data_IF_262978635579
#
_entry.id   IF_262978635579
#
_cell.length_a   1.000
_cell.length_b   1.000
_cell.length_c   1.000
_cell.angle_alpha   90.00
_cell.angle_beta   90.00
_cell.angle_gamma   90.00
#
_symmetry.space_group_name_H-M   'P 1'
#
loop_
_entity.id
_entity.type
_entity.pdbx_description
1 polymer ?
2 polymer ?
3 non-polymer ?
4 water ?
#
# COMPACT_ATOMS: atom_id res chain seq x y z
N UNK A 5 19.18 -4.49 -8.37
CA UNK A 5 19.19 -5.89 -8.89
C UNK A 5 18.64 -6.87 -7.85
N UNK A 6 18.17 -8.02 -8.33
CA UNK A 6 17.61 -9.04 -7.46
C UNK A 6 18.71 -9.70 -6.62
N UNK A 7 18.32 -10.41 -5.55
CA UNK A 7 19.26 -11.10 -4.67
C UNK A 7 20.02 -12.22 -5.38
N UNK A 8 21.27 -12.42 -5.00
CA UNK A 8 22.06 -13.48 -5.61
C UNK A 8 21.84 -14.83 -4.95
N UNK A 9 21.32 -14.82 -3.71
CA UNK A 9 21.11 -16.05 -2.96
C UNK A 9 20.56 -17.27 -3.71
N UNK A 10 19.41 -17.12 -4.40
CA UNK A 10 18.88 -18.30 -5.11
C UNK A 10 19.78 -18.88 -6.19
N UNK A 11 20.58 -18.03 -6.81
CA UNK A 11 21.49 -18.50 -7.85
C UNK A 11 22.65 -19.25 -7.22
N UNK A 12 23.17 -18.72 -6.12
CA UNK A 12 24.26 -19.38 -5.42
C UNK A 12 23.76 -20.69 -4.81
N UNK A 13 22.53 -20.70 -4.33
CA UNK A 13 21.95 -21.92 -3.75
C UNK A 13 21.95 -23.03 -4.79
N UNK A 14 21.49 -22.72 -6.00
CA UNK A 14 21.45 -23.72 -7.06
C UNK A 14 22.84 -24.17 -7.47
N UNK A 15 23.80 -23.24 -7.48
CA UNK A 15 25.17 -23.57 -7.87
C UNK A 15 25.78 -24.54 -6.87
N UNK A 16 25.69 -24.21 -5.58
CA UNK A 16 26.25 -25.08 -4.55
C UNK A 16 25.50 -26.40 -4.45
N UNK A 17 24.19 -26.38 -4.67
CA UNK A 17 23.42 -27.62 -4.61
C UNK A 17 23.97 -28.58 -5.68
N UNK A 18 24.08 -28.10 -6.91
CA UNK A 18 24.58 -28.92 -7.99
C UNK A 18 26.02 -29.38 -7.76
N UNK A 19 26.84 -28.47 -7.26
CA UNK A 19 28.23 -28.82 -6.98
C UNK A 19 28.29 -29.93 -5.93
N UNK A 20 27.48 -29.80 -4.88
CA UNK A 20 27.45 -30.80 -3.82
C UNK A 20 27.01 -32.16 -4.35
N UNK A 21 25.89 -32.18 -5.07
CA UNK A 21 25.39 -33.43 -5.62
C UNK A 21 26.35 -34.08 -6.60
N UNK A 22 26.93 -33.27 -7.49
CA UNK A 22 27.88 -33.79 -8.47
C UNK A 22 29.14 -34.38 -7.84
N UNK A 23 29.47 -33.94 -6.64
CA UNK A 23 30.65 -34.44 -5.95
C UNK A 23 30.31 -35.53 -4.94
N UNK A 24 29.12 -36.09 -5.07
CA UNK A 24 28.64 -37.16 -4.21
C UNK A 24 28.52 -36.79 -2.74
N UNK A 25 28.18 -35.54 -2.49
CA UNK A 25 27.98 -35.07 -1.13
C UNK A 25 26.47 -35.00 -0.91
N UNK A 26 26.06 -35.04 0.35
CA UNK A 26 24.65 -34.96 0.69
C UNK A 26 24.39 -33.50 1.07
N UNK A 27 23.58 -32.80 0.29
CA UNK A 27 23.28 -31.39 0.58
C UNK A 27 22.37 -31.17 1.77
N UNK A 28 22.86 -30.42 2.75
CA UNK A 28 22.09 -30.08 3.95
C UNK A 28 21.75 -28.59 3.90
N UNK A 29 20.46 -28.27 3.97
CA UNK A 29 20.00 -26.89 3.95
C UNK A 29 19.68 -26.42 5.37
N UNK A 30 20.25 -25.28 5.76
CA UNK A 30 20.00 -24.72 7.09
C UNK A 30 18.91 -23.66 6.92
N UNK A 31 17.83 -23.83 7.66
CA UNK A 31 16.68 -22.92 7.56
C UNK A 31 16.32 -22.20 8.86
N UNK A 32 15.97 -20.92 8.73
CA UNK A 32 15.51 -20.11 9.85
C UNK A 32 14.02 -20.44 9.94
N UNK A 33 13.65 -21.32 10.86
CA UNK A 33 12.27 -21.74 11.02
C UNK A 33 11.32 -20.64 11.49
N UNK A 34 11.87 -19.53 12.00
CA UNK A 34 11.03 -18.44 12.50
C UNK A 34 10.65 -17.43 11.41
N UNK A 35 11.28 -17.56 10.25
CA UNK A 35 11.04 -16.66 9.13
C UNK A 35 9.60 -16.73 8.61
N UNK A 36 9.08 -15.57 8.19
CA UNK A 36 7.72 -15.49 7.69
C UNK A 36 7.47 -16.40 6.48
N UNK A 37 6.40 -17.18 6.56
CA UNK A 37 6.05 -18.06 5.45
C UNK A 37 6.64 -19.45 5.46
N UNK A 38 7.54 -19.73 6.41
CA UNK A 38 8.15 -21.05 6.48
C UNK A 38 7.14 -22.13 6.90
N UNK A 39 7.11 -23.22 6.14
CA UNK A 39 6.23 -24.35 6.46
C UNK A 39 7.08 -25.60 6.62
N UNK A 40 7.34 -25.95 7.88
CA UNK A 40 8.12 -27.14 8.21
C UNK A 40 7.52 -27.75 9.48
N UNK A 41 7.75 -29.05 9.71
CA UNK A 41 7.21 -29.71 10.91
C UNK A 41 7.79 -29.08 12.16
N UNK A 42 6.98 -28.31 12.87
CA UNK A 42 7.42 -27.62 14.08
C UNK A 42 8.05 -28.53 15.12
N UNK A 43 7.70 -29.82 15.11
CA UNK A 43 8.25 -30.74 16.08
C UNK A 43 9.74 -31.04 15.84
N UNK A 44 10.24 -30.69 14.65
CA UNK A 44 11.63 -30.93 14.33
C UNK A 44 12.48 -29.66 14.37
N UNK A 45 11.85 -28.55 14.74
CA UNK A 45 12.54 -27.27 14.83
C UNK A 45 13.28 -27.16 16.15
N UNK A 46 14.53 -26.73 16.10
CA UNK A 46 15.34 -26.57 17.30
C UNK A 46 16.17 -25.30 17.20
N UNK A 47 16.20 -24.52 18.28
CA UNK A 47 16.99 -23.29 18.32
C UNK A 47 16.59 -22.33 17.20
N UNK A 48 15.30 -22.33 16.85
CA UNK A 48 14.80 -21.45 15.80
C UNK A 48 15.17 -21.86 14.39
N UNK A 49 15.77 -23.04 14.23
CA UNK A 49 16.17 -23.52 12.91
C UNK A 49 15.85 -24.98 12.68
N UNK A 50 16.11 -25.43 11.47
CA UNK A 50 15.92 -26.82 11.10
C UNK A 50 16.86 -27.11 9.92
N UNK A 51 17.47 -28.30 9.95
CA UNK A 51 18.38 -28.71 8.90
C UNK A 51 17.67 -29.76 8.06
N UNK A 52 17.69 -29.58 6.75
CA UNK A 52 17.01 -30.49 5.85
C UNK A 52 17.92 -31.11 4.79
N UNK A 53 17.79 -32.43 4.63
CA UNK A 53 18.55 -33.19 3.64
C UNK A 53 17.84 -32.98 2.31
N UNK A 54 18.50 -32.31 1.38
CA UNK A 54 17.90 -32.01 0.08
C UNK A 54 18.28 -32.95 -1.05
N UNK A 55 18.93 -34.06 -0.74
CA UNK A 55 19.32 -35.02 -1.77
C UNK A 55 18.06 -35.53 -2.45
N UNK A 56 18.18 -35.95 -3.71
CA UNK A 56 17.03 -36.48 -4.43
C UNK A 56 16.50 -37.70 -3.67
N UNK A 57 17.39 -38.42 -3.02
CA UNK A 57 17.02 -39.61 -2.27
C UNK A 57 16.07 -39.33 -1.11
N UNK A 58 16.31 -38.22 -0.41
CA UNK A 58 15.51 -37.84 0.75
C UNK A 58 14.36 -36.88 0.45
N UNK A 59 14.16 -36.55 -0.81
CA UNK A 59 13.10 -35.61 -1.17
C UNK A 59 12.30 -36.04 -2.38
N UNK A 60 11.23 -35.31 -2.63
CA UNK A 60 10.39 -35.56 -3.77
C UNK A 60 9.99 -34.24 -4.40
N UNK A 61 10.06 -34.15 -5.73
CA UNK A 61 9.68 -32.94 -6.46
C UNK A 61 10.35 -31.66 -5.97
N UNK A 62 11.64 -31.76 -5.67
CA UNK A 62 12.39 -30.59 -5.20
C UNK A 62 12.43 -29.46 -6.22
N UNK A 63 12.05 -28.26 -5.78
CA UNK A 63 12.08 -27.09 -6.63
C UNK A 63 12.94 -26.02 -5.97
N UNK A 64 13.95 -25.55 -6.69
CA UNK A 64 14.83 -24.50 -6.20
C UNK A 64 14.55 -23.29 -7.09
N UNK A 65 13.61 -22.45 -6.69
CA UNK A 65 13.25 -21.27 -7.47
C UNK A 65 13.86 -20.02 -6.86
N UNK A 66 13.61 -18.88 -7.46
CA UNK A 66 14.18 -17.63 -6.94
C UNK A 66 13.61 -17.20 -5.60
N UNK A 67 12.32 -17.37 -5.40
CA UNK A 67 11.70 -16.94 -4.15
C UNK A 67 11.46 -18.03 -3.12
N UNK A 68 11.62 -19.29 -3.50
CA UNK A 68 11.36 -20.35 -2.54
C UNK A 68 11.94 -21.70 -2.91
N UNK A 69 12.01 -22.56 -1.89
CA UNK A 69 12.46 -23.94 -2.03
C UNK A 69 11.21 -24.71 -1.61
N UNK A 70 10.79 -25.66 -2.44
CA UNK A 70 9.62 -26.46 -2.11
C UNK A 70 9.89 -27.92 -2.45
N UNK A 71 9.41 -28.82 -1.60
CA UNK A 71 9.63 -30.24 -1.83
C UNK A 71 8.90 -31.09 -0.81
N UNK A 72 8.77 -32.37 -1.13
CA UNK A 72 8.13 -33.30 -0.21
C UNK A 72 9.25 -34.06 0.49
N UNK A 73 9.02 -34.42 1.74
CA UNK A 73 9.99 -35.17 2.52
C UNK A 73 9.23 -35.98 3.54
N UNK A 74 9.90 -36.96 4.15
CA UNK A 74 9.25 -37.79 5.14
C UNK A 74 9.90 -37.63 6.51
N UNK A 75 9.07 -37.73 7.55
CA UNK A 75 9.54 -37.61 8.92
C UNK A 75 8.91 -38.79 9.66
N UNK A 76 9.74 -39.73 10.09
CA UNK A 76 9.26 -40.93 10.77
C UNK A 76 8.26 -41.62 9.86
N UNK A 77 8.54 -41.58 8.57
CA UNK A 77 7.69 -42.22 7.58
C UNK A 77 6.54 -41.39 7.06
N UNK A 78 6.25 -40.28 7.74
CA UNK A 78 5.15 -39.41 7.32
C UNK A 78 5.59 -38.37 6.29
N UNK A 79 4.88 -38.31 5.18
CA UNK A 79 5.20 -37.38 4.12
C UNK A 79 4.56 -36.01 4.35
N UNK A 80 5.33 -34.96 4.10
CA UNK A 80 4.85 -33.59 4.27
C UNK A 80 5.42 -32.68 3.19
N UNK A 81 4.67 -31.65 2.83
CA UNK A 81 5.11 -30.71 1.81
C UNK A 81 5.75 -29.49 2.47
N UNK A 82 7.07 -29.36 2.31
CA UNK A 82 7.78 -28.24 2.90
C UNK A 82 7.88 -27.06 1.94
N UNK A 83 7.84 -25.86 2.51
CA UNK A 83 7.93 -24.63 1.74
C UNK A 83 8.86 -23.69 2.49
N UNK A 84 9.94 -23.28 1.84
CA UNK A 84 10.92 -22.42 2.46
C UNK A 84 11.17 -21.14 1.67
N UNK A 85 10.72 -19.97 2.17
CA UNK A 85 10.96 -18.73 1.43
C UNK A 85 12.49 -18.57 1.33
N UNK A 86 12.97 -18.04 0.21
CA UNK A 86 14.41 -17.90 0.01
C UNK A 86 15.10 -17.14 1.14
N UNK A 87 14.42 -16.17 1.73
CA UNK A 87 15.01 -15.40 2.81
C UNK A 87 15.29 -16.24 4.05
N UNK A 88 14.62 -17.38 4.16
CA UNK A 88 14.80 -18.28 5.30
C UNK A 88 15.94 -19.27 5.08
N UNK A 89 16.43 -19.37 3.84
CA UNK A 89 17.53 -20.28 3.52
C UNK A 89 18.83 -19.63 3.95
N UNK A 90 19.43 -20.14 5.02
CA UNK A 90 20.65 -19.56 5.58
C UNK A 90 21.96 -20.14 5.08
N UNK A 91 21.94 -21.41 4.68
CA UNK A 91 23.16 -22.04 4.20
C UNK A 91 22.89 -23.41 3.60
N UNK A 92 23.86 -23.91 2.84
CA UNK A 92 23.76 -25.24 2.26
C UNK A 92 25.18 -25.78 2.32
N UNK A 93 25.33 -27.00 2.85
CA UNK A 93 26.66 -27.59 2.99
C UNK A 93 26.63 -29.11 2.92
N UNK A 94 27.83 -29.70 2.78
CA UNK A 94 27.97 -31.14 2.69
C UNK A 94 27.91 -31.83 4.06
N UNK A 95 27.03 -32.82 4.16
CA UNK A 95 26.91 -33.56 5.42
C UNK A 95 28.25 -34.21 5.73
N UNK A 96 28.98 -34.60 4.69
CA UNK A 96 30.26 -35.27 4.84
C UNK A 96 31.47 -34.47 5.28
N UNK A 97 31.66 -33.25 4.77
CA UNK A 97 32.84 -32.47 5.13
C UNK A 97 32.62 -30.99 5.42
N UNK A 98 31.37 -30.57 5.50
CA UNK A 98 31.05 -29.19 5.81
C UNK A 98 31.26 -28.13 4.74
N UNK A 99 31.77 -28.54 3.57
CA UNK A 99 32.00 -27.57 2.51
C UNK A 99 30.68 -27.09 1.94
N UNK A 100 30.63 -25.82 1.58
CA UNK A 100 29.41 -25.24 1.04
C UNK A 100 29.44 -23.75 1.19
N UNK A 101 28.31 -23.16 1.57
CA UNK A 101 28.25 -21.73 1.73
C UNK A 101 27.25 -21.29 2.79
N UNK A 102 27.62 -20.23 3.51
CA UNK A 102 26.77 -19.61 4.53
C UNK A 102 26.45 -18.30 3.83
N UNK A 103 25.21 -18.16 3.37
CA UNK A 103 24.78 -16.98 2.62
C UNK A 103 24.96 -15.61 3.28
N UNK A 104 25.37 -14.64 2.48
CA UNK A 104 25.54 -13.28 2.97
C UNK A 104 24.14 -12.78 3.32
N UNK A 105 24.01 -11.95 4.35
CA UNK A 105 22.72 -11.39 4.80
C UNK A 105 22.19 -10.29 3.88
N UNK A 106 21.80 -10.65 2.67
CA UNK A 106 21.27 -9.67 1.73
C UNK A 106 20.07 -8.89 2.28
N UNK A 107 20.25 -7.57 2.34
CA UNK A 107 19.26 -6.62 2.85
C UNK A 107 17.79 -6.89 2.51
N UNK A 108 17.52 -7.21 1.25
CA UNK A 108 16.16 -7.46 0.81
C UNK A 108 15.40 -8.50 1.63
N UNK A 109 16.13 -9.41 2.27
CA UNK A 109 15.50 -10.45 3.08
C UNK A 109 15.21 -10.01 4.51
N UNK A 110 15.74 -8.86 4.92
CA UNK A 110 15.49 -8.36 6.27
C UNK A 110 14.18 -7.59 6.30
N UNK B 5 -9.12 10.93 12.90
CA UNK B 5 -9.81 10.80 11.59
C UNK B 5 -9.91 12.14 10.88
N UNK B 6 -9.91 12.10 9.55
CA UNK B 6 -10.00 13.30 8.73
C UNK B 6 -11.34 14.01 8.88
N UNK B 7 -11.40 15.29 8.48
CA UNK B 7 -12.62 16.10 8.56
C UNK B 7 -13.73 15.57 7.65
N UNK B 8 -14.98 15.64 8.13
CA UNK B 8 -16.10 15.17 7.34
C UNK B 8 -16.57 16.24 6.35
N UNK B 9 -16.19 17.49 6.59
CA UNK B 9 -16.62 18.60 5.74
C UNK B 9 -16.61 18.39 4.23
N UNK B 10 -15.48 17.92 3.65
CA UNK B 10 -15.42 17.71 2.20
C UNK B 10 -16.45 16.71 1.69
N UNK B 11 -16.73 15.68 2.47
CA UNK B 11 -17.69 14.66 2.08
C UNK B 11 -19.11 15.22 2.11
N UNK B 12 -19.43 15.98 3.15
CA UNK B 12 -20.75 16.57 3.27
C UNK B 12 -20.95 17.61 2.16
N UNK B 13 -19.88 18.33 1.84
CA UNK B 13 -19.96 19.35 0.79
C UNK B 13 -20.31 18.68 -0.54
N UNK B 14 -19.62 17.59 -0.87
CA UNK B 14 -19.91 16.90 -2.11
C UNK B 14 -21.33 16.33 -2.14
N UNK B 15 -21.76 15.78 -1.01
CA UNK B 15 -23.10 15.20 -0.91
C UNK B 15 -24.16 16.26 -1.17
N UNK B 16 -24.02 17.41 -0.52
CA UNK B 16 -24.99 18.49 -0.71
C UNK B 16 -24.90 19.09 -2.09
N UNK B 17 -23.68 19.17 -2.63
CA UNK B 17 -23.53 19.72 -3.97
C UNK B 17 -24.33 18.87 -4.95
N UNK B 18 -24.15 17.55 -4.89
CA UNK B 18 -24.87 16.66 -5.80
C UNK B 18 -26.37 16.69 -5.58
N UNK B 19 -26.80 16.70 -4.32
CA UNK B 19 -28.23 16.76 -4.03
C UNK B 19 -28.82 18.05 -4.60
N UNK B 20 -28.10 19.16 -4.45
CA UNK B 20 -28.59 20.43 -4.97
C UNK B 20 -28.74 20.37 -6.49
N UNK B 21 -27.68 19.98 -7.17
CA UNK B 21 -27.71 19.90 -8.62
C UNK B 21 -28.78 18.95 -9.15
N UNK B 22 -28.92 17.78 -8.52
CA UNK B 22 -29.90 16.79 -8.94
C UNK B 22 -31.32 17.29 -8.77
N UNK B 23 -31.52 18.24 -7.88
CA UNK B 23 -32.85 18.79 -7.65
C UNK B 23 -33.07 20.11 -8.38
N UNK B 24 -32.23 20.37 -9.37
CA UNK B 24 -32.31 21.57 -10.19
C UNK B 24 -32.08 22.87 -9.45
N UNK B 25 -31.33 22.81 -8.36
CA UNK B 25 -31.01 24.00 -7.58
C UNK B 25 -29.61 24.48 -8.00
N UNK B 26 -29.34 25.77 -7.77
CA UNK B 26 -28.06 26.36 -8.10
C UNK B 26 -27.21 26.39 -6.82
N UNK B 27 -26.12 25.61 -6.78
CA UNK B 27 -25.27 25.57 -5.59
C UNK B 27 -24.47 26.85 -5.33
N UNK B 28 -24.69 27.44 -4.16
CA UNK B 28 -23.98 28.65 -3.76
C UNK B 28 -23.07 28.30 -2.58
N UNK B 29 -21.79 28.62 -2.71
CA UNK B 29 -20.82 28.36 -1.66
C UNK B 29 -20.44 29.63 -0.92
N UNK B 30 -20.53 29.60 0.40
CA UNK B 30 -20.16 30.76 1.21
C UNK B 30 -18.72 30.51 1.66
N UNK B 31 -17.86 31.47 1.37
CA UNK B 31 -16.44 31.34 1.70
C UNK B 31 -15.89 32.40 2.63
N UNK B 32 -15.03 31.99 3.56
CA UNK B 32 -14.38 32.91 4.47
C UNK B 32 -13.17 33.41 3.69
N UNK B 33 -13.29 34.59 3.09
CA UNK B 33 -12.24 35.18 2.28
C UNK B 33 -10.96 35.52 3.06
N UNK B 34 -11.04 35.53 4.38
CA UNK B 34 -9.86 35.86 5.20
C UNK B 34 -9.03 34.65 5.55
N UNK B 35 -9.52 33.47 5.20
CA UNK B 35 -8.81 32.22 5.50
C UNK B 35 -7.51 32.11 4.71
N UNK B 36 -6.49 31.56 5.36
CA UNK B 36 -5.17 31.39 4.74
C UNK B 36 -5.21 30.54 3.48
N UNK B 37 -4.62 31.04 2.39
CA UNK B 37 -4.58 30.29 1.16
C UNK B 37 -5.68 30.57 0.15
N UNK B 38 -6.68 31.33 0.55
CA UNK B 38 -7.79 31.66 -0.35
C UNK B 38 -7.35 32.55 -1.50
N UNK B 39 -7.75 32.18 -2.72
CA UNK B 39 -7.44 33.02 -3.87
C UNK B 39 -8.72 33.27 -4.66
N UNK B 40 -9.28 34.47 -4.49
CA UNK B 40 -10.48 34.88 -5.20
C UNK B 40 -10.30 36.37 -5.51
N UNK B 41 -11.08 36.90 -6.48
CA UNK B 41 -10.96 38.32 -6.82
C UNK B 41 -11.39 39.13 -5.59
N UNK B 42 -10.43 39.81 -4.97
CA UNK B 42 -10.69 40.57 -3.74
C UNK B 42 -11.77 41.65 -3.80
N UNK B 43 -11.98 42.23 -4.97
CA UNK B 43 -12.99 43.28 -5.13
C UNK B 43 -14.39 42.77 -4.83
N UNK B 44 -14.59 41.45 -4.94
CA UNK B 44 -15.90 40.87 -4.69
C UNK B 44 -16.12 40.41 -3.27
N UNK B 45 -15.11 40.57 -2.42
CA UNK B 45 -15.23 40.18 -1.02
C UNK B 45 -15.96 41.25 -0.23
N UNK B 46 -16.91 40.84 0.60
CA UNK B 46 -17.68 41.76 1.42
C UNK B 46 -17.78 41.23 2.85
N UNK B 47 -17.32 42.06 3.79
CA UNK B 47 -17.35 41.67 5.20
C UNK B 47 -16.63 40.35 5.45
N UNK B 48 -15.48 40.19 4.80
CA UNK B 48 -14.67 39.00 4.97
C UNK B 48 -15.20 37.73 4.33
N UNK B 49 -16.24 37.84 3.51
CA UNK B 49 -16.81 36.67 2.86
C UNK B 49 -17.09 36.89 1.38
N UNK B 50 -17.30 35.79 0.66
CA UNK B 50 -17.63 35.85 -0.75
C UNK B 50 -18.53 34.65 -1.03
N UNK B 51 -19.54 34.87 -1.86
CA UNK B 51 -20.48 33.82 -2.23
C UNK B 51 -20.22 33.47 -3.68
N UNK B 52 -20.08 32.18 -3.97
CA UNK B 52 -19.77 31.72 -5.31
C UNK B 52 -20.77 30.72 -5.88
N UNK B 53 -21.16 30.95 -7.12
CA UNK B 53 -22.09 30.09 -7.85
C UNK B 53 -21.25 28.94 -8.38
N UNK B 54 -21.46 27.74 -7.84
CA UNK B 54 -20.69 26.57 -8.26
C UNK B 54 -21.36 25.65 -9.28
N UNK B 55 -22.42 26.14 -9.91
CA UNK B 55 -23.11 25.32 -10.91
C UNK B 55 -22.19 25.08 -12.08
N UNK B 56 -22.46 24.04 -12.86
CA UNK B 56 -21.62 23.74 -14.01
C UNK B 56 -21.73 24.89 -15.02
N UNK B 57 -22.89 25.52 -15.11
CA UNK B 57 -23.08 26.62 -16.05
C UNK B 57 -22.25 27.85 -15.71
N UNK B 58 -22.00 28.07 -14.43
CA UNK B 58 -21.23 29.24 -13.98
C UNK B 58 -19.76 28.98 -13.69
N UNK B 59 -19.31 27.76 -13.94
CA UNK B 59 -17.92 27.42 -13.67
C UNK B 59 -17.31 26.54 -14.75
N UNK B 60 -16.01 26.33 -14.63
CA UNK B 60 -15.29 25.48 -15.56
C UNK B 60 -14.31 24.63 -14.77
N UNK B 61 -14.24 23.34 -15.08
CA UNK B 61 -13.31 22.43 -14.41
C UNK B 61 -13.42 22.38 -12.89
N UNK B 62 -14.64 22.41 -12.36
CA UNK B 62 -14.82 22.37 -10.92
C UNK B 62 -14.24 21.11 -10.26
N UNK B 63 -13.43 21.32 -9.22
CA UNK B 63 -12.83 20.24 -8.46
C UNK B 63 -13.27 20.36 -7.00
N UNK B 64 -13.89 19.30 -6.46
CA UNK B 64 -14.30 19.28 -5.07
C UNK B 64 -13.48 18.16 -4.43
N UNK B 65 -12.30 18.51 -3.92
CA UNK B 65 -11.43 17.52 -3.30
C UNK B 65 -11.49 17.66 -1.79
N UNK B 66 -10.77 16.78 -1.09
CA UNK B 66 -10.80 16.83 0.38
C UNK B 66 -10.18 18.09 0.98
N UNK B 67 -9.10 18.58 0.39
CA UNK B 67 -8.41 19.75 0.94
C UNK B 67 -8.70 21.08 0.27
N UNK B 68 -9.37 21.06 -0.88
CA UNK B 68 -9.65 22.31 -1.57
C UNK B 68 -10.69 22.21 -2.66
N UNK B 69 -11.17 23.38 -3.07
CA UNK B 69 -12.14 23.52 -4.14
C UNK B 69 -11.41 24.43 -5.13
N UNK B 70 -11.33 24.01 -6.38
CA UNK B 70 -10.65 24.80 -7.40
C UNK B 70 -11.51 24.80 -8.65
N UNK B 71 -11.62 25.95 -9.30
CA UNK B 71 -12.42 26.06 -10.51
C UNK B 71 -12.22 27.40 -11.20
N UNK B 72 -12.67 27.48 -12.45
CA UNK B 72 -12.59 28.71 -13.20
C UNK B 72 -13.97 29.35 -13.18
N UNK B 73 -14.02 30.66 -13.13
CA UNK B 73 -15.29 31.39 -13.12
C UNK B 73 -15.03 32.74 -13.78
N UNK B 74 -16.09 33.39 -14.26
CA UNK B 74 -15.93 34.68 -14.89
C UNK B 74 -16.49 35.81 -14.05
N UNK B 75 -15.86 36.97 -14.16
CA UNK B 75 -16.28 38.17 -13.44
C UNK B 75 -16.29 39.29 -14.46
N UNK B 76 -17.50 39.68 -14.88
CA UNK B 76 -17.65 40.72 -15.89
C UNK B 76 -16.93 40.24 -17.15
N UNK B 77 -17.09 38.95 -17.45
CA UNK B 77 -16.49 38.36 -18.63
C UNK B 77 -15.05 37.89 -18.52
N UNK B 78 -14.36 38.29 -17.44
CA UNK B 78 -12.97 37.89 -17.26
C UNK B 78 -12.84 36.61 -16.43
N UNK B 79 -12.22 35.58 -17.01
CA UNK B 79 -12.05 34.33 -16.29
C UNK B 79 -10.88 34.38 -15.32
N UNK B 80 -11.11 33.86 -14.12
CA UNK B 80 -10.11 33.79 -13.05
C UNK B 80 -10.21 32.38 -12.48
N UNK B 81 -9.07 31.80 -12.10
CA UNK B 81 -9.10 30.48 -11.50
C UNK B 81 -9.10 30.72 -9.99
N UNK B 82 -10.10 30.17 -9.31
CA UNK B 82 -10.21 30.34 -7.87
C UNK B 82 -9.74 29.11 -7.11
N UNK B 83 -9.12 29.34 -5.96
CA UNK B 83 -8.62 28.25 -5.11
C UNK B 83 -9.14 28.50 -3.71
N UNK B 84 -9.90 27.54 -3.19
CA UNK B 84 -10.48 27.68 -1.86
C UNK B 84 -10.13 26.53 -0.92
N UNK B 85 -9.30 26.79 0.10
CA UNK B 85 -8.94 25.73 1.03
C UNK B 85 -10.24 25.25 1.68
N UNK B 86 -10.36 23.96 1.95
CA UNK B 86 -11.59 23.43 2.55
C UNK B 86 -11.95 24.11 3.87
N UNK B 87 -10.94 24.53 4.63
CA UNK B 87 -11.21 25.19 5.89
C UNK B 87 -11.96 26.50 5.71
N UNK B 88 -11.89 27.07 4.53
CA UNK B 88 -12.55 28.34 4.22
C UNK B 88 -14.00 28.18 3.74
N UNK B 89 -14.41 26.96 3.45
CA UNK B 89 -15.78 26.71 2.99
C UNK B 89 -16.68 26.64 4.22
N UNK B 90 -17.56 27.64 4.36
CA UNK B 90 -18.45 27.72 5.50
C UNK B 90 -19.82 27.09 5.33
N UNK B 91 -20.36 27.15 4.11
CA UNK B 91 -21.67 26.60 3.86
C UNK B 91 -21.97 26.49 2.37
N UNK B 92 -22.95 25.66 2.04
CA UNK B 92 -23.37 25.50 0.67
C UNK B 92 -24.88 25.41 0.70
N UNK B 93 -25.55 26.14 -0.17
CA UNK B 93 -27.01 26.14 -0.18
C UNK B 93 -27.59 26.42 -1.55
N UNK B 94 -28.90 26.23 -1.68
CA UNK B 94 -29.57 26.47 -2.95
C UNK B 94 -29.92 27.95 -3.07
N UNK B 95 -29.56 28.55 -4.20
CA UNK B 95 -29.84 29.95 -4.42
C UNK B 95 -31.36 30.15 -4.39
N UNK B 96 -32.08 29.17 -4.94
CA UNK B 96 -33.53 29.21 -5.04
C UNK B 96 -34.32 29.21 -3.73
N UNK B 97 -33.95 28.36 -2.78
CA UNK B 97 -34.70 28.32 -1.53
C UNK B 97 -33.88 28.31 -0.23
N UNK B 98 -32.57 28.49 -0.35
CA UNK B 98 -31.72 28.50 0.83
C UNK B 98 -31.50 27.18 1.52
N UNK B 99 -32.07 26.10 1.00
CA UNK B 99 -31.88 24.80 1.64
C UNK B 99 -30.43 24.36 1.44
N UNK B 100 -29.83 23.82 2.49
CA UNK B 100 -28.45 23.39 2.41
C UNK B 100 -27.88 23.07 3.77
N UNK B 101 -26.63 23.46 3.99
CA UNK B 101 -25.98 23.19 5.27
C UNK B 101 -24.84 24.14 5.59
N UNK B 102 -24.72 24.48 6.87
CA UNK B 102 -23.65 25.34 7.36
C UNK B 102 -22.76 24.35 8.10
N UNK B 103 -21.52 24.20 7.64
CA UNK B 103 -20.60 23.25 8.24
C UNK B 103 -20.23 23.47 9.69
N UNK B 104 -20.06 22.36 10.40
CA UNK B 104 -19.67 22.39 11.81
C UNK B 104 -18.22 22.85 11.89
N UNK B 105 -17.87 23.57 12.96
CA UNK B 105 -16.51 24.08 13.18
C UNK B 105 -15.50 22.99 13.56
N UNK B 106 -15.12 22.15 12.61
CA UNK B 106 -14.15 21.08 12.88
C UNK B 106 -12.78 21.63 13.26
N UNK B 107 -12.28 21.16 14.40
CA UNK B 107 -10.99 21.57 14.97
C UNK B 107 -9.81 21.73 14.01
N UNK B 108 -9.54 20.71 13.21
CA UNK B 108 -8.43 20.74 12.27
C UNK B 108 -8.33 22.03 11.44
N UNK B 109 -9.47 22.66 11.19
CA UNK B 109 -9.50 23.88 10.39
C UNK B 109 -9.12 25.15 11.13
N UNK B 110 -9.08 25.08 12.46
CA UNK B 110 -8.70 26.25 13.25
C UNK B 110 -7.44 25.98 14.06
N UNK C 1 28.26 -41.39 15.92
CA UNK C 1 27.42 -40.46 16.73
C UNK C 1 27.13 -39.15 16.03
N UNK C 2 27.47 -39.06 14.74
CA UNK C 2 27.24 -37.84 13.98
C UNK C 2 25.75 -37.63 13.68
N UNK C 3 25.22 -36.51 14.15
CA UNK C 3 23.81 -36.17 13.94
C UNK C 3 23.59 -35.81 12.47
N UNK C 4 22.42 -36.20 11.96
CA UNK C 4 22.10 -35.90 10.57
C UNK C 4 21.08 -34.78 10.46
N UNK C 5 20.22 -34.86 9.44
CA UNK C 5 19.19 -33.85 9.22
C UNK C 5 17.86 -34.26 9.86
N UNK C 6 16.88 -33.37 9.82
CA UNK C 6 15.57 -33.63 10.41
C UNK C 6 14.73 -34.66 9.68
N UNK C 7 14.69 -34.57 8.35
CA UNK C 7 13.91 -35.50 7.55
C UNK C 7 14.59 -36.87 7.36
N UNK C 8 13.78 -37.88 7.02
CA UNK C 8 14.30 -39.23 6.82
C UNK C 8 15.26 -39.24 5.63
N UNK C 9 16.24 -40.13 5.68
CA UNK C 9 17.23 -40.25 4.61
C UNK C 9 16.60 -40.63 3.27
N UNK C 10 15.52 -41.41 3.32
CA UNK C 10 14.85 -41.85 2.11
C UNK C 10 13.39 -41.41 2.05
N UNK C 11 13.00 -40.83 0.93
CA UNK C 11 11.63 -40.38 0.74
C UNK C 11 10.78 -41.54 0.21
N UNK D 4 -26.35 37.67 -3.33
CA UNK D 4 -26.05 37.15 -4.70
C UNK D 4 -24.64 36.62 -4.82
N UNK D 5 -24.38 35.87 -5.88
CA UNK D 5 -23.05 35.30 -6.11
C UNK D 5 -22.14 36.31 -6.78
N UNK D 6 -20.84 36.20 -6.52
CA UNK D 6 -19.85 37.11 -7.09
C UNK D 6 -19.60 36.89 -8.58
N UNK D 7 -19.49 35.63 -9.00
CA UNK D 7 -19.20 35.31 -10.39
C UNK D 7 -20.40 35.38 -11.33
N UNK D 8 -20.12 35.55 -12.62
CA UNK D 8 -21.17 35.62 -13.64
C UNK D 8 -21.95 34.31 -13.65
N UNK D 9 -23.23 34.39 -14.00
CA UNK D 9 -24.07 33.19 -14.05
C UNK D 9 -23.64 32.20 -15.12
N UNK D 10 -23.02 32.71 -16.19
CA UNK D 10 -22.57 31.85 -17.28
C UNK D 10 -21.07 31.91 -17.51
N UNK D 11 -20.42 30.75 -17.49
CA UNK D 11 -18.99 30.68 -17.71
C UNK D 11 -18.63 30.60 -19.20
X LIG E 1 13.37 -38.57 -4.55
X LIG F 1 -19.20 24.90 -17.30
#
# INVERSE_FOLDING_TARGET
>A
MEYKSSPKRPYLLRAYYDWLVDNSFTPYLVVDATYLGVNVPVEYVKDGQIVLNLSASATGNLQLTNDFIQFNARFKGVSRELYIPMGAALAIYARENGDGVMFEPEEIYDE
>B
MEYKSSPKRPYLLRAYYDWLVDNSFTPYLVVDATYLGVNVPVEYVKDGQIVLNLSASATGNLQLTNDFIQFNARFKGVSRELYIPMGAALAIYARENGDGVMFEPEEIYDE
>C
GRHGAANDENY
>D
GRHGAANDENY
>E hetero
1 MG MG
>F hetero
1 MG MG
#
